data_IF_874561899728
#
_entry.id   IF_874561899728
#
_cell.length_a   1.000
_cell.length_b   1.000
_cell.length_c   1.000
_cell.angle_alpha   90.00
_cell.angle_beta   90.00
_cell.angle_gamma   90.00
#
_symmetry.space_group_name_H-M   'P 1'
#
loop_
_entity.id
_entity.type
_entity.pdbx_description
1 polymer ?
#
# COMPACT_ATOMS: atom_id res chain seq x y z
N UNK A 1 -2.99 5.63 12.75
CA UNK A 1 -1.31 5.72 14.61
C UNK A 1 -0.55 6.68 13.28
N UNK A 2 -0.43 7.65 13.98
CA UNK A 2 0.41 8.67 13.98
C UNK A 2 1.33 8.71 14.71
N UNK A 3 2.59 8.18 14.61
CA UNK A 3 3.35 8.37 15.87
C UNK A 3 3.80 10.12 15.38
N UNK A 4 3.68 10.90 16.42
CA UNK A 4 4.59 12.16 16.47
C UNK A 4 5.93 11.88 17.36
N UNK A 5 6.70 11.76 16.70
CA UNK A 5 8.03 12.04 17.01
C UNK A 5 8.56 13.48 17.06
N UNK A 6 8.56 13.93 18.93
CA UNK A 6 8.89 15.27 18.65
C UNK A 6 10.20 15.93 18.78
N UNK A 7 10.93 16.20 17.94
CA UNK A 7 12.87 16.52 18.04
C UNK A 7 12.31 18.21 18.76
N UNK A 8 12.98 17.92 20.02
CA UNK A 8 12.79 19.35 20.78
C UNK A 8 14.08 19.65 20.35
N UNK A 9 14.51 20.61 19.30
CA UNK A 9 16.05 21.32 19.28
C UNK A 9 16.24 22.74 19.69
N UNK A 10 16.72 21.96 21.03
CA UNK A 10 17.10 22.99 21.96
C UNK A 10 18.51 23.48 21.13
N UNK A 11 18.16 25.25 21.12
CA UNK A 11 19.22 26.00 20.73
C UNK A 11 20.50 26.34 21.46
N UNK A 12 21.11 26.34 22.38
CA UNK A 12 21.83 27.04 23.44
C UNK A 12 22.76 27.71 22.23
N UNK A 13 22.62 29.34 22.23
CA UNK A 13 23.00 30.58 21.77
C UNK A 13 24.28 30.84 22.48
N UNK A 14 25.47 31.29 21.54
CA UNK A 14 26.76 31.59 21.73
C UNK A 14 27.50 31.12 21.75
N UNK A 15 28.45 31.17 20.33
CA UNK A 15 30.46 32.13 20.54
C UNK A 15 30.32 31.76 18.80
N UNK A 16 30.46 33.10 18.24
CA UNK A 16 31.14 33.71 17.62
C UNK A 16 31.32 32.46 16.34
N UNK A 17 31.10 32.10 15.33
CA UNK A 17 31.48 31.57 13.92
C UNK A 17 30.98 31.33 12.91
N UNK A 18 31.12 31.76 11.26
CA UNK A 18 30.81 32.05 10.37
C UNK A 18 29.56 32.19 10.20
N UNK A 19 28.65 33.46 9.36
CA UNK A 19 27.56 33.34 8.11
C UNK A 19 27.09 32.20 7.56
N UNK A 20 27.02 30.73 8.71
CA UNK A 20 26.50 29.77 7.39
C UNK A 20 24.64 30.14 7.75
N UNK A 21 24.08 30.44 6.81
CA UNK A 21 23.08 30.41 6.37
C UNK A 21 22.38 29.09 6.83
N UNK A 22 21.76 28.96 8.25
CA UNK A 22 21.41 27.78 8.22
C UNK A 22 20.22 28.05 7.47
N UNK A 23 19.61 27.19 6.22
CA UNK A 23 18.80 27.17 5.25
C UNK A 23 17.67 26.09 6.41
N UNK A 24 16.83 26.74 7.17
CA UNK A 24 15.89 26.12 7.82
C UNK A 24 15.21 25.15 6.65
N UNK A 25 15.06 23.75 6.87
CA UNK A 25 14.52 22.73 6.02
C UNK A 25 13.19 22.61 6.33
N UNK A 26 12.92 22.79 4.99
CA UNK A 26 11.29 23.06 4.72
C UNK A 26 10.50 21.89 5.09
N UNK A 27 9.43 21.45 6.15
CA UNK A 27 8.98 20.74 6.50
C UNK A 27 8.21 19.52 5.26
N UNK A 28 8.49 18.21 5.39
CA UNK A 28 8.07 17.35 4.44
C UNK A 28 6.92 17.66 3.98
N UNK A 29 6.60 17.83 3.06
CA UNK A 29 5.10 18.60 2.06
C UNK A 29 4.81 16.72 1.60
N UNK A 30 3.65 16.00 2.74
CA UNK A 30 3.11 14.81 2.07
C UNK A 30 1.81 15.44 1.36
N UNK A 31 1.65 13.83 0.22
CA UNK A 31 0.28 14.24 -0.60
C UNK A 31 -1.25 14.57 0.22
N UNK A 32 -1.25 14.69 1.39
CA UNK A 32 -2.71 14.82 2.19
C UNK A 32 -2.66 16.47 2.55
N UNK A 33 -1.71 16.68 2.39
CA UNK A 33 -1.59 18.58 2.74
C UNK A 33 -1.37 19.34 1.34
N UNK A 34 -1.70 18.69 -0.10
CA UNK A 34 -2.01 19.11 -0.90
C UNK A 34 -3.02 19.81 -1.34
N UNK A 35 -3.94 20.88 -1.16
CA UNK A 35 -5.12 21.60 -1.79
C UNK A 35 -4.91 22.15 -2.87
N UNK A 36 -6.36 22.65 -3.51
CA UNK A 36 -6.85 22.87 -5.06
C UNK A 36 -5.68 24.16 -5.29
N UNK A 37 -6.19 25.09 -3.96
CA UNK A 37 -4.99 26.71 -4.70
C UNK A 37 -3.70 25.99 -4.65
N UNK A 38 -2.65 24.95 -4.71
CA UNK A 38 -1.65 24.63 -4.47
C UNK A 38 -1.22 24.70 -6.38
N UNK A 39 -2.22 24.33 -6.95
CA UNK A 39 -2.48 24.27 -8.57
C UNK A 39 -2.42 25.67 -8.98
N UNK A 40 -2.70 26.43 -8.70
CA UNK A 40 -1.90 28.06 -8.83
C UNK A 40 -0.61 28.27 -8.86
N UNK A 41 -0.03 27.88 -8.00
CA UNK A 41 1.71 28.04 -8.18
C UNK A 41 2.08 27.14 -9.19
N UNK A 42 2.43 27.34 -9.76
CA UNK A 42 3.80 26.91 -10.99
C UNK A 42 5.02 25.95 -10.21
N UNK A 43 5.18 26.52 -9.53
CA UNK A 43 6.56 25.12 -8.71
C UNK A 43 6.18 24.41 -8.09
N UNK A 44 4.94 24.67 -7.18
CA UNK A 44 4.16 23.46 -6.57
C UNK A 44 3.01 22.93 -7.66
N UNK A 45 2.89 22.53 -8.93
CA UNK A 45 2.60 22.08 -9.57
C UNK A 45 3.41 21.64 -10.49
N UNK A 46 4.73 21.70 -10.90
CA UNK A 46 6.03 21.05 -11.17
C UNK A 46 6.27 19.91 -10.12
N UNK A 47 6.66 20.12 -9.26
CA UNK A 47 7.08 19.38 -8.03
C UNK A 47 5.80 18.34 -7.73
N UNK A 48 4.76 18.74 -7.68
CA UNK A 48 3.40 17.09 -7.80
C UNK A 48 3.30 16.67 -9.16
N UNK A 49 3.43 16.91 -10.16
CA UNK A 49 3.66 16.25 -11.56
C UNK A 49 4.91 15.17 -11.55
N UNK A 50 5.83 15.98 -11.03
CA UNK A 50 7.34 15.02 -11.19
C UNK A 50 6.82 13.92 -10.21
N UNK A 51 6.75 14.03 -8.97
CA UNK A 51 6.65 13.24 -7.73
C UNK A 51 5.15 12.46 -8.34
N UNK A 52 3.75 12.64 -9.01
CA UNK A 52 3.04 11.66 -9.42
C UNK A 52 3.90 10.85 -10.70
N UNK A 53 4.34 11.23 -11.54
CA UNK A 53 5.27 10.55 -12.49
C UNK A 53 6.06 9.48 -11.80
N UNK A 54 7.30 9.54 -10.82
CA UNK A 54 7.50 8.99 -10.48
C UNK A 54 7.10 7.83 -9.82
N UNK A 55 6.16 8.53 -8.99
CA UNK A 55 5.07 7.47 -8.23
C UNK A 55 4.34 6.12 -9.36
N UNK A 56 4.01 6.81 -10.09
CA UNK A 56 3.54 5.48 -11.30
C UNK A 56 4.35 5.36 -11.96
N UNK A 57 6.04 5.63 -12.26
CA UNK A 57 6.61 4.69 -12.76
C UNK A 57 7.11 3.62 -11.71
N UNK A 58 7.29 4.04 -10.70
CA UNK A 58 8.07 3.09 -9.81
C UNK A 58 6.33 1.72 -9.63
N UNK A 59 5.64 2.27 -9.56
CA UNK A 59 4.68 0.94 -9.71
C UNK A 59 4.34 0.03 -10.73
N UNK A 60 4.68 1.13 -11.88
CA UNK A 60 4.49 0.23 -13.48
C UNK A 60 5.98 -0.81 -13.04
N UNK A 61 7.13 -0.48 -12.71
CA UNK A 61 8.26 -1.44 -12.51
C UNK A 61 8.21 -2.24 -11.72
N UNK A 62 7.15 -2.22 -10.62
CA UNK A 62 6.58 -3.31 -9.29
C UNK A 62 5.80 -4.55 -10.10
N UNK A 63 5.19 -3.46 -10.82
CA UNK A 63 3.94 -4.63 -11.49
C UNK A 63 4.92 -5.47 -13.00
N UNK A 64 5.23 -5.08 -13.52
CA UNK A 64 6.19 -5.85 -14.44
C UNK A 64 7.07 -6.78 -13.51
N UNK A 65 7.69 -6.55 -12.73
CA UNK A 65 8.43 -7.55 -12.40
C UNK A 65 7.49 -8.62 -11.33
N UNK A 66 6.17 -8.43 -10.75
CA UNK A 66 5.23 -9.36 -10.02
C UNK A 66 4.75 -10.34 -11.26
N UNK A 67 4.41 -9.44 -12.57
CA UNK A 67 4.06 -10.83 -13.45
C UNK A 67 4.85 -11.39 -14.53
N UNK A 68 6.25 -11.19 -14.11
CA UNK A 68 6.62 -12.14 -14.22
C UNK A 68 7.32 -13.18 -13.57
N UNK A 69 6.84 -12.73 -12.27
CA UNK A 69 7.08 -13.70 -10.69
C UNK A 69 6.09 -14.84 -11.27
N UNK A 70 4.75 -14.53 -11.70
CA UNK A 70 3.44 -15.18 -11.20
C UNK A 70 3.90 -15.83 -12.81
N UNK A 71 3.93 -15.49 -14.00
CA UNK A 71 4.65 -16.39 -14.99
C UNK A 71 5.64 -17.13 -15.06
N UNK A 72 6.74 -17.27 -13.79
CA UNK A 72 7.47 -18.45 -13.47
C UNK A 72 6.94 -19.36 -12.83
N UNK A 73 6.13 -18.88 -11.67
CA UNK A 73 5.17 -19.89 -11.15
C UNK A 73 4.28 -20.90 -11.80
N UNK A 74 3.78 -19.63 -12.51
CA UNK A 74 2.91 -20.93 -13.60
C UNK A 74 3.11 -21.82 -14.38
N UNK A 75 4.44 -21.41 -14.82
CA UNK A 75 5.46 -22.51 -15.88
C UNK A 75 5.77 -23.83 -14.35
N UNK A 76 6.56 -23.61 -13.19
CA UNK A 76 6.50 -24.36 -12.36
C UNK A 76 5.35 -25.52 -12.16
N UNK A 77 3.96 -24.79 -11.76
CA UNK A 77 2.78 -25.43 -12.00
C UNK A 77 2.72 -26.16 -13.08
N UNK A 78 3.13 -25.84 -14.24
CA UNK A 78 2.97 -26.39 -15.62
C UNK A 78 3.75 -27.69 -15.35
N UNK A 79 4.81 -27.24 -15.06
CA UNK A 79 5.95 -28.80 -15.27
C UNK A 79 5.55 -29.96 -14.14
N UNK A 80 5.22 -29.50 -13.34
CA UNK A 80 4.52 -30.21 -11.97
C UNK A 80 3.36 -30.58 -12.41
N UNK A 81 2.59 -30.55 -12.54
CA UNK A 81 1.62 -31.39 -13.23
C UNK A 81 1.42 -32.09 -14.30
N UNK A 82 2.25 -31.82 -15.52
CA UNK A 82 2.93 -33.06 -16.36
C UNK A 82 3.80 -33.92 -15.86
N UNK A 83 4.68 -33.95 -14.68
CA UNK A 83 4.97 -35.26 -13.78
C UNK A 83 4.17 -35.93 -13.16
N UNK A 84 3.42 -34.97 -12.46
CA UNK A 84 2.12 -36.19 -11.75
C UNK A 84 1.29 -36.96 -13.23
N UNK A 85 1.47 -36.38 -14.27
CA UNK A 85 0.30 -37.24 -14.68
C UNK A 85 1.33 -38.30 -15.62
N UNK A 86 2.49 -38.09 -15.43
CA UNK A 86 2.87 -39.49 -16.31
C UNK A 86 3.43 -40.33 -15.15
N UNK A 87 3.68 -39.61 -14.14
CA UNK A 87 2.95 -41.15 -13.11
C UNK A 87 2.09 -41.58 -12.76
N UNK A 88 0.92 -40.57 -13.22
CA UNK A 88 -0.28 -41.65 -13.12
C UNK A 88 -0.55 -42.58 -14.46
N UNK A 89 0.11 -42.06 -15.23
CA UNK A 89 -0.03 -43.33 -16.74
C UNK A 89 0.63 -44.44 -16.28
N UNK A 90 1.86 -44.36 -15.52
CA UNK A 90 3.03 -45.61 -15.30
C UNK A 90 1.71 -45.99 -13.74
N UNK A 91 0.62 -45.61 -13.72
CA UNK A 91 0.40 -46.19 -12.46
C UNK A 91 1.29 -46.65 -11.46
N UNK A 92 1.97 -45.84 -11.04
CA UNK A 92 3.01 -46.15 -9.86
C UNK A 92 2.43 -45.25 -8.63
N UNK A 93 1.09 -44.50 -9.13
CA UNK A 93 0.01 -43.67 -7.65
C UNK A 93 -0.85 -44.49 -7.97
N UNK A 94 -1.93 -45.10 -7.31
CA UNK A 94 -2.78 -44.91 -7.25
C UNK A 94 -3.89 -43.86 -7.27
N UNK A 95 -5.30 -43.94 -7.90
CA UNK A 95 -6.06 -42.55 -8.10
C UNK A 95 -6.51 -42.26 -6.98
N UNK A 96 -6.86 -42.78 -5.34
CA UNK A 96 -7.40 -42.77 -4.83
C UNK A 96 -7.05 -41.79 -3.62
N UNK A 97 -6.46 -40.67 -3.43
CA UNK A 97 -6.26 -39.31 -3.10
C UNK A 97 -6.29 -38.42 -3.10
N UNK A 98 -7.15 -38.03 -4.14
CA UNK A 98 -7.24 -36.20 -4.36
C UNK A 98 -8.38 -35.78 -5.06
N UNK A 99 -9.56 -36.45 -4.77
CA UNK A 99 -10.55 -35.41 -5.29
C UNK A 99 -11.28 -34.89 -4.33
N UNK A 100 -10.92 -34.90 -3.01
CA UNK A 100 -11.99 -34.41 -2.00
C UNK A 100 -11.78 -33.45 -1.32
N UNK A 101 -10.52 -32.38 -1.29
CA UNK A 101 -10.00 -31.35 -0.51
C UNK A 101 -9.31 -30.32 -1.13
N UNK A 102 -9.95 -30.29 -2.60
CA UNK A 102 -9.58 -28.84 -3.80
C UNK A 102 -10.50 -27.43 -3.32
N UNK A 103 -11.20 -27.68 -2.09
CA UNK A 103 -11.63 -26.27 -1.59
C UNK A 103 -10.85 -25.67 -0.66
N UNK A 104 -9.93 -26.18 0.20
CA UNK A 104 -9.95 -25.86 1.17
C UNK A 104 -8.17 -25.16 1.29
N UNK A 105 -7.36 -24.54 0.25
CA UNK A 105 -6.09 -24.01 0.13
C UNK A 105 -6.14 -22.41 -0.09
N UNK A 106 -7.34 -22.42 -0.58
CA UNK A 106 -7.69 -20.35 -1.34
C UNK A 106 -6.67 -19.81 -0.25
N UNK A 107 -6.50 -19.42 0.65
CA UNK A 107 -6.12 -18.33 1.72
C UNK A 107 -5.33 -18.68 2.19
N UNK A 108 -4.34 -19.10 2.17
CA UNK A 108 -2.77 -18.68 3.27
C UNK A 108 -1.85 -17.71 2.71
N UNK A 109 -2.09 -16.73 1.60
CA UNK A 109 -1.36 -16.44 1.23
C UNK A 109 -1.26 -14.67 2.22
N UNK A 110 -0.41 -14.75 3.28
CA UNK A 110 0.34 -13.75 4.03
C UNK A 110 0.53 -12.92 3.35
N UNK A 111 -0.50 -11.43 3.54
CA UNK A 111 0.04 -10.30 3.15
C UNK A 111 1.24 -9.69 3.33
N UNK A 112 1.88 -9.62 1.74
CA UNK A 112 2.80 -9.06 1.26
C UNK A 112 2.48 -7.77 0.18
N UNK A 113 1.59 -6.67 0.60
CA UNK A 113 1.81 -5.60 0.11
C UNK A 113 0.41 -5.24 -0.59
N UNK A 114 -0.89 -5.71 -0.77
CA UNK A 114 -2.24 -5.31 -1.53
C UNK A 114 -2.51 -5.66 -0.23
N UNK A 115 -3.47 -4.24 -0.57
CA UNK A 115 -4.18 -3.27 0.71
C UNK A 115 -5.54 -4.93 1.19
N UNK A 116 -5.61 -5.48 2.40
CA UNK A 116 -6.19 -6.57 3.08
C UNK A 116 -8.07 -5.87 2.90
N UNK A 117 -8.66 -6.55 1.85
CA UNK A 117 -10.20 -6.44 1.85
C UNK A 117 -10.48 -6.70 3.39
N UNK A 118 -10.88 -5.42 3.46
CA UNK A 118 -11.56 -5.03 4.90
C UNK A 118 -12.37 -6.24 5.32
N UNK A 119 -12.94 -6.78 6.55
CA UNK A 119 -13.53 -7.97 6.98
C UNK A 119 -14.95 -7.44 7.31
N UNK A 120 -15.52 -8.29 6.98
CA UNK A 120 -17.34 -7.51 7.07
C UNK A 120 -17.66 -6.84 8.23
N UNK A 121 -17.07 -7.05 9.32
CA UNK A 121 -17.25 -6.22 10.62
C UNK A 121 -16.40 -4.60 10.39
N UNK A 122 -15.30 -4.80 9.91
CA UNK A 122 -14.59 -3.52 9.73
C UNK A 122 -15.03 -2.65 8.43
N UNK A 123 -16.13 -3.03 7.63
CA UNK A 123 -17.19 -2.56 6.99
C UNK A 123 -18.05 -1.28 7.92
N UNK A 124 -18.71 -2.60 8.46
CA UNK A 124 -19.81 -2.41 9.61
C UNK A 124 -19.48 -1.39 10.25
N UNK A 125 -18.34 -0.82 11.10
CA UNK A 125 -18.04 -0.41 12.04
C UNK A 125 -17.65 1.02 11.40
N UNK A 126 -17.26 0.88 9.69
CA UNK A 126 -16.96 2.15 9.73
C UNK A 126 -18.16 2.89 8.99
N UNK A 127 -19.25 1.66 9.07
CA UNK A 127 -20.50 2.66 8.36
C UNK A 127 -21.38 3.45 9.17
N UNK A 128 -20.82 2.55 10.79
CA UNK A 128 -21.26 3.33 12.23
C UNK A 128 -20.95 4.43 12.55
N UNK A 129 -19.74 4.55 12.35
CA UNK A 129 -19.10 5.81 12.64
C UNK A 129 -19.16 7.10 11.28
N UNK A 130 -19.77 6.67 9.96
CA UNK A 130 -20.35 7.34 8.95
C UNK A 130 -21.49 8.05 9.44
N UNK A 131 -21.92 7.24 10.01
CA UNK A 131 -23.57 7.58 10.80
C UNK A 131 -23.75 8.67 11.61
N UNK A 132 -22.80 8.36 13.24
CA UNK A 132 -22.32 9.41 13.77
C UNK A 132 -21.82 10.68 13.28
N UNK A 133 -20.99 10.80 12.36
CA UNK A 133 -20.15 12.12 12.02
C UNK A 133 -21.72 12.75 11.28
N UNK A 134 -22.58 11.95 10.51
CA UNK A 134 -23.35 12.74 9.30
C UNK A 134 -24.65 13.24 10.68
N UNK A 135 -24.86 12.77 11.54
CA UNK A 135 -25.81 13.22 12.93
C UNK A 135 -25.02 14.13 13.69
N UNK A 136 -23.90 14.38 13.84
CA UNK A 136 -23.34 15.80 14.29
C UNK A 136 -23.34 17.22 13.76
N UNK A 137 -22.78 16.70 12.54
CA UNK A 137 -22.61 17.64 11.53
C UNK A 137 -24.30 18.55 10.97
N UNK A 138 -25.36 17.53 11.53
CA UNK A 138 -26.65 18.50 11.53
C UNK A 138 -26.86 18.95 12.72
N UNK A 139 -26.58 18.30 13.99
CA UNK A 139 -26.36 19.44 15.35
C UNK A 139 -25.43 20.69 14.77
N UNK A 140 -24.85 20.97 14.21
CA UNK A 140 -23.75 21.85 13.66
C UNK A 140 -24.50 22.90 13.00
N UNK A 141 -25.31 22.55 12.36
CA UNK A 141 -25.87 23.47 11.12
C UNK A 141 -27.06 23.74 11.75
N UNK A 142 -27.80 23.71 13.16
CA UNK A 142 -29.24 23.85 13.48
C UNK A 142 -28.48 24.93 14.77
N UNK A 143 -27.49 25.82 14.88
CA UNK A 143 -26.69 26.95 15.75
C UNK A 143 -26.42 27.67 14.74
#
# INVERSE_FOLDING_TARGET
MQFKVIVIELCVSHLLQPLFVCRVRRSAVYFGDFKISDLNNVQRRKRFWKTAHETVHKYKKINKYNQCKISRQRNKLKSLNSLVDDLLKEKRISRSVTTSDSDCMLLNRKNRGGLIKPTRDVVKICMVAEGIIKTETNFFILI
#
